data_IF_590758036097
#
_entry.id   IF_590758036097
#
_cell.length_a   1.000
_cell.length_b   1.000
_cell.length_c   1.000
_cell.angle_alpha   90.00
_cell.angle_beta   90.00
_cell.angle_gamma   90.00
#
_symmetry.space_group_name_H-M   'P 1'
#
loop_
_entity.id
_entity.type
_entity.pdbx_description
1 polymer ?
#
# COMPACT_ATOMS: atom_id res chain seq x y z
N UNK A 1 -39.07 -36.65 4.16
CA UNK A 1 -39.46 -35.34 4.16
C UNK A 1 -38.83 -34.41 5.52
N UNK A 2 -38.49 -32.81 5.30
CA UNK A 2 -38.40 -31.84 6.08
C UNK A 2 -36.95 -32.10 6.36
N UNK A 3 -35.98 -31.02 5.52
CA UNK A 3 -34.68 -30.15 6.14
C UNK A 3 -35.28 -28.82 6.75
N UNK A 4 -34.15 -28.49 8.01
CA UNK A 4 -34.19 -27.18 8.16
C UNK A 4 -33.37 -26.92 9.89
N UNK A 5 -32.29 -26.52 9.90
CA UNK A 5 -31.33 -25.75 9.09
C UNK A 5 -30.08 -25.27 9.86
N UNK A 6 -28.96 -25.94 9.46
CA UNK A 6 -27.58 -25.15 9.98
C UNK A 6 -27.77 -23.71 9.99
N UNK A 7 -27.67 -22.54 11.52
CA UNK A 7 -26.66 -21.01 10.98
C UNK A 7 -25.71 -21.66 11.19
N UNK A 8 -24.84 -21.40 9.93
CA UNK A 8 -23.77 -21.39 9.98
C UNK A 8 -23.39 -19.71 10.58
N UNK A 9 -22.36 -19.48 11.56
CA UNK A 9 -21.80 -18.09 12.19
C UNK A 9 -20.59 -18.04 10.85
N UNK A 10 -21.24 -16.39 10.30
CA UNK A 10 -20.42 -16.01 9.80
C UNK A 10 -19.47 -15.76 10.61
N UNK A 11 -17.88 -15.86 10.57
CA UNK A 11 -17.30 -14.78 11.17
C UNK A 11 -15.73 -14.70 10.97
N UNK A 12 -15.39 -13.31 11.36
CA UNK A 12 -14.38 -13.21 11.14
C UNK A 12 -13.52 -12.72 9.59
N UNK A 13 -13.97 -11.76 9.08
CA UNK A 13 -13.47 -11.11 8.03
C UNK A 13 -13.00 -9.40 8.23
N UNK A 14 -13.29 -9.00 9.70
CA UNK A 14 -13.08 -7.71 9.96
C UNK A 14 -11.99 -7.53 10.64
N UNK A 15 -10.63 -8.43 10.74
CA UNK A 15 -10.07 -8.21 11.65
C UNK A 15 -8.42 -7.99 10.74
N UNK A 16 -8.83 -7.96 9.78
CA UNK A 16 -7.17 -7.76 8.42
C UNK A 16 -7.24 -5.77 8.62
N UNK A 17 -7.98 -5.13 8.33
CA UNK A 17 -7.62 -3.73 8.04
C UNK A 17 -7.13 -3.08 9.41
N UNK A 18 -7.69 -3.78 10.35
CA UNK A 18 -7.64 -3.28 11.68
C UNK A 18 -5.82 -3.06 12.42
N UNK A 19 -4.94 -4.16 11.96
CA UNK A 19 -3.29 -4.39 11.91
C UNK A 19 -2.89 -3.63 11.49
N UNK A 20 -2.73 -3.54 10.03
CA UNK A 20 -2.62 -2.73 9.07
C UNK A 20 -2.03 -1.18 9.44
N UNK A 21 -3.53 -0.66 10.15
CA UNK A 21 -4.08 0.58 11.14
C UNK A 21 -3.09 1.13 12.02
N UNK A 22 -2.82 -0.16 12.51
CA UNK A 22 -1.47 0.07 13.47
C UNK A 22 -0.65 0.26 13.07
N UNK A 23 -0.32 -0.91 12.81
CA UNK A 23 1.47 -1.19 12.23
C UNK A 23 1.83 0.79 11.41
N UNK A 24 0.98 1.17 10.67
CA UNK A 24 1.23 2.49 9.95
C UNK A 24 1.07 4.02 11.42
N UNK A 25 0.25 3.47 12.49
CA UNK A 25 0.62 4.16 13.74
C UNK A 25 2.00 3.92 14.82
N UNK A 26 2.94 3.05 14.35
CA UNK A 26 3.72 2.68 15.11
C UNK A 26 4.66 3.52 14.60
N UNK A 27 5.15 3.51 13.58
CA UNK A 27 6.14 4.18 13.02
C UNK A 27 6.52 5.71 13.67
N UNK A 28 5.57 6.21 14.67
CA UNK A 28 5.65 7.19 15.11
C UNK A 28 6.82 7.08 16.61
N UNK A 29 7.43 6.26 16.42
CA UNK A 29 8.01 6.49 17.71
C UNK A 29 9.62 6.99 17.60
N UNK A 30 10.07 7.09 16.29
CA UNK A 30 11.44 7.86 15.81
C UNK A 30 11.42 8.89 14.78
N UNK A 31 11.09 9.57 15.26
CA UNK A 31 11.59 10.99 14.47
C UNK A 31 11.62 12.46 15.47
N UNK A 32 12.80 12.50 15.42
CA UNK A 32 13.23 14.10 15.71
C UNK A 32 12.84 15.34 14.58
N UNK A 33 12.26 15.91 15.42
CA UNK A 33 11.85 17.65 14.60
C UNK A 33 12.21 17.40 12.86
N UNK A 34 11.41 17.62 12.47
CA UNK A 34 11.55 18.80 11.59
C UNK A 34 10.66 20.26 11.51
N UNK A 35 11.49 21.36 10.77
CA UNK A 35 10.50 22.76 11.00
C UNK A 35 9.75 22.98 9.86
N UNK A 36 8.61 24.02 10.25
CA UNK A 36 7.93 24.79 9.52
C UNK A 36 7.43 25.09 7.71
N UNK A 37 6.33 24.54 7.50
CA UNK A 37 5.55 24.78 6.76
C UNK A 37 6.04 25.94 5.75
N UNK A 38 5.76 25.28 4.44
CA UNK A 38 5.62 25.72 2.61
C UNK A 38 4.33 25.92 2.59
N UNK A 39 4.69 27.29 2.25
CA UNK A 39 2.74 27.79 1.80
C UNK A 39 3.78 27.59 -0.41
N UNK A 40 2.71 26.84 -0.91
CA UNK A 40 3.21 26.18 -2.12
C UNK A 40 1.68 26.85 -2.95
N UNK A 41 1.64 27.65 -3.64
CA UNK A 41 0.56 28.03 -4.64
C UNK A 41 0.69 26.98 -5.64
N UNK A 42 -0.35 26.29 -5.37
CA UNK A 42 -1.16 25.55 -7.09
C UNK A 42 -0.16 24.47 -8.15
N UNK A 43 1.08 24.52 -7.56
CA UNK A 43 2.11 23.67 -8.36
C UNK A 43 2.52 22.43 -7.73
N UNK A 44 1.65 21.38 -7.60
CA UNK A 44 2.16 20.18 -6.97
C UNK A 44 3.62 19.75 -7.25
N UNK A 45 4.61 20.71 -8.80
CA UNK A 45 5.58 20.06 -9.26
C UNK A 45 6.50 20.09 -7.56
N UNK A 46 7.21 19.02 -7.99
CA UNK A 46 8.67 19.17 -7.04
C UNK A 46 8.25 18.68 -5.45
N UNK A 47 6.88 18.71 -5.21
CA UNK A 47 6.35 18.79 -4.09
C UNK A 47 6.71 17.19 -3.80
N UNK A 48 7.87 16.97 -2.20
CA UNK A 48 8.12 15.77 -1.59
C UNK A 48 7.03 14.96 -1.40
N UNK A 49 6.09 15.03 -0.87
CA UNK A 49 4.74 14.41 -0.11
C UNK A 49 3.98 14.08 -1.36
N UNK A 50 3.61 14.62 -2.25
CA UNK A 50 3.15 14.02 -3.51
C UNK A 50 3.80 13.66 -4.21
N UNK A 51 5.29 13.72 -4.55
CA UNK A 51 5.72 12.71 -5.48
C UNK A 51 6.42 11.19 -4.69
N UNK A 52 6.39 11.23 -2.96
CA UNK A 52 6.27 10.24 -2.75
C UNK A 52 5.17 9.13 -2.64
N UNK A 53 4.26 10.16 -2.07
CA UNK A 53 2.72 9.11 -2.57
C UNK A 53 2.67 8.57 -4.08
N UNK A 54 3.00 9.05 -4.83
CA UNK A 54 3.20 9.11 -6.51
C UNK A 54 3.80 7.68 -6.70
N UNK A 55 4.86 7.78 -5.67
CA UNK A 55 5.63 6.27 -5.81
C UNK A 55 4.91 5.11 -4.78
N UNK A 56 4.95 5.15 -4.08
CA UNK A 56 3.85 4.30 -2.97
C UNK A 56 2.60 3.96 -3.85
N UNK A 57 1.55 4.48 -4.54
CA UNK A 57 1.13 4.16 -5.75
C UNK A 57 0.45 3.81 -7.16
N UNK A 58 2.45 3.75 -7.31
CA UNK A 58 2.81 2.86 -8.22
C UNK A 58 3.06 1.82 -7.98
N UNK A 59 3.65 1.62 -6.45
CA UNK A 59 3.66 0.32 -6.45
C UNK A 59 2.65 -0.80 -6.66
N UNK A 60 1.33 -0.35 -5.68
CA UNK A 60 -0.07 -0.52 -4.72
C UNK A 60 -0.60 -1.04 -6.38
N UNK A 61 -0.49 -0.25 -7.87
CA UNK A 61 -1.00 -0.04 -9.13
C UNK A 61 -0.16 -1.22 -9.55
N UNK A 62 0.99 -1.54 -9.35
CA UNK A 62 1.38 -2.71 -10.02
C UNK A 62 0.91 -4.15 -9.33
N UNK A 63 0.51 -4.07 -7.56
CA UNK A 63 0.13 -5.32 -6.66
C UNK A 63 -1.32 -5.20 -7.57
N UNK A 64 -1.99 -4.66 -8.22
CA UNK A 64 -3.34 -4.82 -8.57
C UNK A 64 -3.54 -5.07 -9.67
N UNK A 65 -2.72 -5.07 -10.45
CA UNK A 65 -2.75 -5.52 -12.55
C UNK A 65 -1.54 -6.85 -12.33
N UNK A 66 -1.11 -7.18 -11.66
CA UNK A 66 -0.07 -8.24 -11.52
C UNK A 66 -0.48 -9.09 -12.92
N UNK A 67 -1.88 -9.74 -12.99
CA UNK A 67 -2.30 -10.67 -13.92
C UNK A 67 -3.21 -9.67 -14.84
N UNK A 68 -3.07 -8.31 -14.87
CA UNK A 68 -3.85 -7.09 -16.03
C UNK A 68 -5.08 -7.36 -15.64
N UNK A 69 -5.64 -7.38 -14.43
CA UNK A 69 -7.16 -7.40 -14.11
C UNK A 69 -6.67 -7.22 -12.34
N UNK A 70 -7.34 -5.61 -12.56
CA UNK A 70 -8.06 -5.44 -11.13
C UNK A 70 -9.51 -6.08 -10.68
N UNK A 71 -8.61 -6.32 -9.59
CA UNK A 71 -10.31 -7.32 -8.52
C UNK A 71 -10.39 -6.67 -7.60
N UNK A 72 -12.01 -6.45 -7.43
CA UNK A 72 -12.50 -5.29 -6.55
C UNK A 72 -11.98 -5.26 -5.28
N UNK A 73 -11.42 -6.09 -4.68
CA UNK A 73 -10.86 -6.33 -3.08
C UNK A 73 -9.76 -5.54 -3.21
N UNK A 74 -8.96 -5.68 -4.46
CA UNK A 74 -7.33 -5.08 -4.63
C UNK A 74 -7.99 -3.27 -4.49
N UNK A 75 -8.65 -2.91 -5.06
CA UNK A 75 -9.28 -1.69 -5.64
C UNK A 75 -9.83 -1.22 -4.24
N UNK A 76 -10.57 -1.84 -3.37
CA UNK A 76 -11.22 -1.17 -2.34
C UNK A 76 -9.85 -1.18 -1.47
N UNK A 77 -9.01 -2.35 -0.86
CA UNK A 77 -8.09 -2.04 -0.10
C UNK A 77 -7.61 -0.47 -0.65
N UNK A 78 -6.96 -0.30 -1.85
CA UNK A 78 -5.96 0.74 -2.56
C UNK A 78 -6.61 2.11 -2.36
N UNK A 79 -8.25 1.83 -2.39
CA UNK A 79 -8.81 3.07 -2.01
C UNK A 79 -8.93 3.20 -0.42
N UNK A 80 -8.94 2.47 0.25
CA UNK A 80 -8.72 2.20 2.01
C UNK A 80 -7.08 3.18 2.21
N UNK A 81 -6.16 2.50 1.89
CA UNK A 81 -4.36 3.07 1.57
C UNK A 81 -4.89 4.61 1.63
N UNK A 82 -5.10 4.97 0.11
CA UNK A 82 -5.00 6.16 -0.18
C UNK A 82 -5.70 7.15 0.47
N UNK A 83 -7.09 6.77 1.27
CA UNK A 83 -7.62 7.54 2.23
C UNK A 83 -7.24 8.20 3.18
N UNK A 84 -6.22 6.77 3.70
CA UNK A 84 -5.07 6.77 4.89
C UNK A 84 -4.44 7.87 4.77
N UNK A 85 -4.00 7.88 4.21
CA UNK A 85 -2.59 9.21 3.15
C UNK A 85 -2.75 10.54 4.12
N UNK A 86 -4.53 11.00 3.88
CA UNK A 86 -4.83 12.28 4.39
C UNK A 86 -5.21 12.42 5.82
N UNK A 87 -5.20 11.44 6.95
CA UNK A 87 -5.52 10.92 7.98
C UNK A 87 -4.57 12.08 8.68
N UNK A 88 -4.92 12.54 9.49
CA UNK A 88 -4.33 13.25 11.15
C UNK A 88 -2.67 12.95 10.88
N UNK A 89 -1.99 13.53 10.86
CA UNK A 89 -0.16 13.40 10.83
C UNK A 89 0.17 12.06 9.64
N UNK A 90 -0.27 11.99 8.83
CA UNK A 90 -0.32 11.15 7.96
C UNK A 90 0.03 11.96 6.69
N UNK A 91 1.03 11.34 5.23
CA UNK A 91 1.85 11.91 4.50
C UNK A 91 1.01 12.50 4.06
N UNK A 92 -0.11 12.83 3.85
CA UNK A 92 -0.96 14.37 3.10
C UNK A 92 -1.64 14.78 3.87
N UNK A 93 -1.48 14.78 4.82
CA UNK A 93 -2.49 15.25 5.82
C UNK A 93 -2.84 16.28 5.46
N UNK A 94 -1.82 17.47 5.23
CA UNK A 94 -1.69 19.18 4.85
C UNK A 94 -2.32 19.03 3.62
N UNK A 95 -2.66 18.33 3.00
CA UNK A 95 -3.62 18.42 1.88
C UNK A 95 -4.97 18.44 1.68
N UNK A 96 -6.14 18.09 2.89
CA UNK A 96 -7.14 17.98 3.09
C UNK A 96 -7.90 19.06 2.33
N UNK A 97 -7.88 20.37 2.25
CA UNK A 97 -8.18 21.27 1.55
C UNK A 97 -8.25 21.08 0.12
N UNK A 98 -6.99 20.29 0.03
CA UNK A 98 -6.98 20.48 -1.86
C UNK A 98 -7.05 18.80 -2.41
N UNK A 99 -7.89 17.95 -1.57
CA UNK A 99 -7.63 16.60 -1.86
C UNK A 99 -8.33 16.17 -2.86
N UNK A 100 -9.08 17.06 -3.89
CA UNK A 100 -9.95 16.56 -4.93
C UNK A 100 -8.80 16.52 -6.06
N UNK A 101 -7.85 17.75 -6.37
CA UNK A 101 -6.73 17.75 -6.67
C UNK A 101 -5.83 16.54 -6.58
N UNK A 102 -5.31 16.55 -5.45
CA UNK A 102 -4.45 15.71 -5.21
C UNK A 102 -4.53 14.18 -5.45
N UNK A 103 -5.92 14.06 -5.50
CA UNK A 103 -6.45 12.66 -5.77
C UNK A 103 -6.28 12.44 -7.44
N UNK A 104 -6.86 13.66 -8.27
CA UNK A 104 -6.70 13.49 -9.24
C UNK A 104 -5.11 13.08 -9.92
N UNK A 105 -4.44 13.78 -9.09
CA UNK A 105 -2.91 13.23 -10.13
C UNK A 105 -2.72 11.76 -9.16
N UNK A 106 -3.22 11.48 -8.00
CA UNK A 106 -3.11 10.58 -7.92
C UNK A 106 -3.74 8.92 -8.28
N UNK A 107 -5.04 9.51 -8.71
CA UNK A 107 -5.57 8.37 -10.09
C UNK A 107 -4.82 8.45 -11.39
N UNK A 108 -4.03 9.29 -11.81
CA UNK A 108 -3.45 9.55 -12.83
C UNK A 108 -2.08 8.77 -12.76
N UNK A 109 -1.23 8.67 -11.41
CA UNK A 109 -0.86 7.92 -11.61
C UNK A 109 -0.64 6.19 -11.03
N UNK A 110 -1.95 6.17 -10.71
CA UNK A 110 -2.34 4.54 -10.44
C UNK A 110 -2.79 4.26 -11.98
N UNK A 111 -3.03 4.67 -13.00
CA UNK A 111 -3.65 4.48 -14.37
C UNK A 111 -2.05 4.20 -15.27
N UNK A 112 -1.10 5.49 -14.76
CA UNK A 112 0.25 5.30 -15.52
C UNK A 112 1.21 5.24 -14.20
N UNK A 113 1.42 4.12 -13.99
CA UNK A 113 2.87 3.84 -12.68
C UNK A 113 3.87 4.69 -13.10
N UNK A 114 4.45 5.15 -12.14
CA UNK A 114 6.51 5.19 -12.47
C UNK A 114 7.18 3.82 -12.31
N UNK A 115 8.10 4.12 -13.31
CA UNK A 115 9.03 2.62 -13.15
C UNK A 115 8.55 2.17 -12.12
N UNK A 116 8.79 0.65 -11.87
CA UNK A 116 9.63 -0.27 -10.58
C UNK A 116 11.10 0.09 -10.45
N UNK A 117 11.76 0.80 -11.14
CA UNK A 117 13.22 1.04 -10.69
C UNK A 117 13.22 2.00 -10.02
N UNK A 118 12.08 2.99 -10.58
CA UNK A 118 11.98 4.23 -9.68
C UNK A 118 11.31 4.10 -8.30
N UNK A 119 10.50 3.55 -8.24
CA UNK A 119 9.84 2.60 -6.55
C UNK A 119 10.80 2.31 -5.94
N UNK A 120 11.84 1.30 -6.37
CA UNK A 120 13.04 0.78 -5.55
C UNK A 120 13.84 1.66 -5.58
N UNK A 121 14.37 1.95 -6.25
CA UNK A 121 15.36 3.23 -5.85
C UNK A 121 14.82 4.18 -4.29
N UNK A 122 13.67 4.54 -4.31
CA UNK A 122 13.11 5.42 -3.24
C UNK A 122 13.31 4.62 -1.79
N UNK A 123 13.58 3.76 -1.81
CA UNK A 123 13.85 2.77 -0.54
C UNK A 123 15.29 2.22 -0.32
N UNK A 124 16.27 2.53 -1.31
CA UNK A 124 17.57 2.09 -1.28
C UNK A 124 18.01 2.24 0.03
N UNK A 125 18.89 1.52 0.51
CA UNK A 125 19.62 1.72 1.54
C UNK A 125 18.75 1.99 3.08
N UNK A 126 17.12 1.28 2.50
CA UNK A 126 16.90 1.96 3.95
C UNK A 126 15.64 0.36 4.27
N UNK A 127 16.37 -0.43 4.52
CA UNK A 127 15.71 -2.18 4.91
C UNK A 127 14.22 -1.58 5.32
N UNK A 128 14.26 -1.18 6.47
CA UNK A 128 12.44 -0.54 6.71
C UNK A 128 11.99 -0.06 6.10
N UNK A 129 12.04 0.93 5.20
CA UNK A 129 11.36 1.01 4.11
C UNK A 129 10.94 0.29 2.56
N UNK A 130 11.66 -0.47 2.42
CA UNK A 130 11.87 -1.80 1.42
C UNK A 130 10.95 -2.98 2.29
N UNK A 131 10.94 -2.99 3.42
CA UNK A 131 10.79 -4.08 4.15
C UNK A 131 8.86 -3.73 4.33
N UNK A 132 8.67 -2.51 4.49
CA UNK A 132 6.77 -1.30 4.32
C UNK A 132 6.55 -1.81 2.91
N UNK A 133 7.42 -1.84 1.92
CA UNK A 133 6.62 -1.62 0.44
C UNK A 133 6.43 -3.07 0.08
N UNK A 134 7.35 -4.13 0.67
CA UNK A 134 7.08 -5.31 0.51
C UNK A 134 5.66 -6.19 1.02
N UNK A 135 5.62 -5.80 2.06
CA UNK A 135 4.53 -5.78 3.08
C UNK A 135 3.25 -5.26 2.50
N UNK A 136 2.87 -4.17 1.90
CA UNK A 136 2.22 -3.66 1.36
C UNK A 136 1.97 -3.99 -0.11
N UNK A 137 2.69 -4.26 -0.90
CA UNK A 137 2.49 -5.49 -2.25
C UNK A 137 1.83 -7.01 -1.93
N UNK A 138 2.40 -7.65 -0.75
CA UNK A 138 1.68 -9.13 -0.28
C UNK A 138 0.31 -8.77 0.21
N UNK A 139 0.17 -7.36 0.47
CA UNK A 139 -1.46 -7.53 1.74
C UNK A 139 -2.53 -6.76 0.69
N UNK A 140 -1.69 -6.18 -0.38
CA UNK A 140 -2.59 -5.98 -1.35
C UNK A 140 -2.80 -7.22 -2.56
N UNK A 141 -1.85 -8.21 -2.85
CA UNK A 141 -2.37 -9.37 -3.67
C UNK A 141 -3.00 -10.26 -2.92
N UNK A 142 -2.55 -10.48 -1.63
CA UNK A 142 -3.06 -11.36 -1.04
C UNK A 142 -4.53 -10.73 -0.61
N UNK A 143 -5.23 -9.72 -1.40
CA UNK A 143 -6.69 -9.07 -0.30
C UNK A 143 -7.92 -9.87 -0.73
N UNK A 144 -7.83 -11.01 -1.74
CA UNK A 144 -8.66 -11.91 -2.34
C UNK A 144 -8.88 -12.87 -1.74
N UNK A 145 -7.92 -13.37 -1.39
CA UNK A 145 -7.69 -14.55 -0.39
C UNK A 145 -7.00 -15.70 -1.19
N UNK A 146 -7.08 -15.57 -2.39
CA UNK A 146 -5.62 -16.64 -2.96
C UNK A 146 -5.05 -15.65 -3.86
N UNK A 147 -3.46 -16.34 -4.06
CA UNK A 147 -2.77 -15.94 -4.67
C UNK A 147 -2.26 -17.03 -5.74
N UNK A 148 -2.58 -16.20 -7.32
CA UNK A 148 -2.06 -16.78 -8.47
C UNK A 148 -0.37 -17.11 -8.44
N UNK A 149 0.06 -18.20 -9.90
CA UNK A 149 1.17 -18.10 -9.87
C UNK A 149 1.72 -16.74 -10.49
N UNK A 150 1.17 -15.87 -11.32
CA UNK A 150 1.81 -14.64 -11.70
C UNK A 150 1.97 -14.15 -10.41
N UNK A 151 1.20 -13.54 -9.32
CA UNK A 151 1.16 -12.71 -8.52
C UNK A 151 2.35 -13.80 -7.59
N UNK A 152 2.51 -14.59 -7.43
CA UNK A 152 3.96 -15.38 -6.86
C UNK A 152 4.93 -14.39 -7.69
N UNK A 153 5.28 -14.62 -8.99
CA UNK A 153 6.02 -14.72 -9.52
C UNK A 153 6.81 -12.86 -9.38
N UNK A 154 5.60 -12.20 -9.02
CA UNK A 154 5.61 -10.94 -8.85
C UNK A 154 6.19 -10.51 -7.17
N UNK A 155 5.50 -10.89 -6.70
CA UNK A 155 5.94 -10.74 -5.48
C UNK A 155 7.80 -11.04 -5.10
N UNK A 156 7.98 -12.77 -5.57
CA UNK A 156 9.41 -13.19 -6.02
C UNK A 156 10.50 -12.35 -6.72
N UNK A 157 10.01 -11.20 -7.55
CA UNK A 157 10.64 -10.67 -8.09
C UNK A 157 11.13 -9.10 -7.31
N UNK A 158 9.90 -8.73 -7.14
CA UNK A 158 9.67 -7.74 -6.28
C UNK A 158 10.61 -7.80 -4.80
N UNK A 159 10.68 -9.07 -4.48
CA UNK A 159 11.14 -9.01 -3.12
C UNK A 159 13.04 -9.09 -3.22
N UNK A 160 13.38 -9.38 -4.81
CA UNK A 160 14.52 -9.05 -5.42
C UNK A 160 15.11 -7.56 -5.46
N UNK A 161 14.44 -7.36 -6.38
CA UNK A 161 14.38 -5.97 -6.56
C UNK A 161 14.66 -4.87 -5.26
N UNK A 162 13.54 -5.04 -4.35
CA UNK A 162 13.91 -4.42 -2.98
C UNK A 162 15.12 -4.81 -2.09
N UNK A 163 15.77 -6.19 -2.62
CA UNK A 163 16.89 -6.86 -1.87
C UNK A 163 16.40 -7.31 -0.65
N UNK A 164 15.33 -8.03 0.11
CA UNK A 164 14.34 -8.78 0.69
C UNK A 164 15.37 -9.65 1.21
N UNK A 165 15.72 -10.09 2.33
CA UNK A 165 15.82 -11.20 2.70
C UNK A 165 15.05 -12.76 2.38
N UNK A 166 15.04 -13.84 2.24
CA UNK A 166 14.37 -14.82 2.09
C UNK A 166 13.79 -15.14 3.65
N UNK A 167 14.11 -14.71 4.32
CA UNK A 167 13.62 -14.53 6.18
C UNK A 167 11.99 -13.67 6.33
N UNK A 168 12.60 -12.91 5.82
CA UNK A 168 11.90 -11.50 6.36
C UNK A 168 10.18 -11.38 5.27
N UNK A 169 11.11 -11.65 4.05
CA UNK A 169 10.20 -12.24 2.97
C UNK A 169 8.87 -13.44 3.54
N UNK A 170 9.38 -14.48 3.66
CA UNK A 170 9.20 -15.56 4.27
C UNK A 170 7.62 -14.94 5.70
N UNK A 171 8.65 -14.26 6.53
CA UNK A 171 7.81 -13.52 7.86
C UNK A 171 7.01 -12.49 7.64
N UNK A 172 6.81 -12.16 6.17
CA UNK A 172 5.86 -11.25 5.66
C UNK A 172 4.56 -11.87 5.07
N UNK A 173 4.94 -12.52 3.82
CA UNK A 173 3.98 -13.51 3.47
C UNK A 173 3.38 -14.77 4.89
N UNK A 174 3.90 -14.78 5.69
CA UNK A 174 3.03 -15.60 6.53
C UNK A 174 2.14 -14.52 6.96
N UNK A 175 2.02 -13.77 7.22
CA UNK A 175 0.90 -12.83 8.05
C UNK A 175 -0.34 -12.72 6.87
N UNK A 176 -0.12 -12.48 5.74
CA UNK A 176 -0.75 -12.92 4.22
C UNK A 176 -1.41 -14.02 3.84
N UNK A 177 -0.50 -14.69 4.07
CA UNK A 177 -0.44 -15.74 2.71
C UNK A 177 -0.95 -17.08 3.53
N UNK A 178 -1.57 -17.66 4.16
CA UNK A 178 -1.90 -18.96 5.15
C UNK A 178 -2.32 -20.29 4.24
#
# INVERSE_FOLDING_TARGET
>A
MKLKGKKSKLGSSVAMPKKILQNLKRVKEHKNSHPESLNHSGDFEGDLHIEYAKILLSLWSYACNVDGKLKSGESELVSEMVNVLFEPNCLLSEYKDKRKEVLQILSKTFDEPLPMKTVTKAVIDNDQYALNFFEDAVCIVASDGTINQEEREFLDELALELQISLMDKHQVEKKYIS
#
